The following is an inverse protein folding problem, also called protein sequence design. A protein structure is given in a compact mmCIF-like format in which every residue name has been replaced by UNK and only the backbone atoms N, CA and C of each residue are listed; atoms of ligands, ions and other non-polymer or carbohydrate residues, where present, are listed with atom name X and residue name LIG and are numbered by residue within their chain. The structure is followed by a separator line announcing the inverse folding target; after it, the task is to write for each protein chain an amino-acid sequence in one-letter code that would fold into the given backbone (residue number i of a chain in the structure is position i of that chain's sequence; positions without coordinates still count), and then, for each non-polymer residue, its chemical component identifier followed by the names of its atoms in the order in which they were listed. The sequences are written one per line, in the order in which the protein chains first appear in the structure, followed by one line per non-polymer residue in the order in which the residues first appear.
data_IF_015231968523
#
_entry.id   IF_015231968523
#
_cell.length_a   1.000
_cell.length_b   1.000
_cell.length_c   1.000
_cell.angle_alpha   90.00
_cell.angle_beta   90.00
_cell.angle_gamma   90.00
#
_symmetry.space_group_name_H-M   'P 1'
#
loop_
_entity.id
_entity.type
_entity.pdbx_description
1 polymer ?
#
# COMPACT_ATOMS: atom_id res chain seq x y z
N UNK A 1 -2.15 13.25 -19.66
CA UNK A 1 -1.90 12.19 -21.45
C UNK A 1 -2.49 11.18 -20.74
N UNK A 2 -3.44 10.72 -22.33
CA UNK A 2 -3.89 9.31 -21.69
C UNK A 2 -2.80 8.21 -22.32
N UNK A 3 -2.68 7.59 -21.46
CA UNK A 3 -1.29 6.37 -22.05
C UNK A 3 -1.67 4.99 -23.06
N UNK A 4 -1.76 5.13 -24.03
CA UNK A 4 -2.87 4.49 -24.99
C UNK A 4 -2.04 2.93 -24.83
N UNK A 5 -2.72 2.14 -24.90
CA UNK A 5 -2.84 0.31 -24.86
C UNK A 5 -3.15 0.02 -26.06
N UNK A 6 -3.37 -1.32 -26.30
CA UNK A 6 -3.33 -2.23 -27.10
C UNK A 6 -3.93 -3.29 -26.87
N UNK A 7 -4.30 -4.08 -27.39
CA UNK A 7 -5.21 -5.44 -26.44
C UNK A 7 -5.11 -6.38 -28.00
N UNK A 8 -5.02 -7.38 -27.57
CA UNK A 8 -4.64 -8.78 -28.91
C UNK A 8 -5.15 -9.71 -28.57
N UNK A 9 -6.17 -10.79 -28.97
CA UNK A 9 -6.58 -12.02 -28.89
C UNK A 9 -5.50 -12.94 -29.64
N UNK A 10 -4.96 -13.80 -29.44
CA UNK A 10 -4.45 -14.76 -30.35
C UNK A 10 -4.45 -16.68 -30.16
N UNK A 11 -4.13 -17.10 -30.26
CA UNK A 11 -3.78 -18.60 -30.30
C UNK A 11 -2.33 -18.81 -29.89
N UNK A 12 -2.19 -19.23 -28.69
CA UNK A 12 -1.16 -19.65 -28.18
C UNK A 12 -0.73 -21.45 -28.28
N UNK A 13 0.32 -21.93 -28.93
CA UNK A 13 0.51 -23.41 -29.05
C UNK A 13 1.07 -23.97 -27.69
N UNK A 14 0.43 -25.19 -27.08
CA UNK A 14 0.86 -25.48 -26.27
C UNK A 14 2.28 -26.05 -26.83
N UNK A 15 3.41 -26.37 -25.60
CA UNK A 15 4.45 -27.18 -26.01
C UNK A 15 3.99 -29.22 -26.57
N UNK A 16 3.09 -29.46 -25.98
CA UNK A 16 2.87 -30.61 -26.58
C UNK A 16 1.92 -31.06 -27.68
N UNK A 17 1.46 -30.05 -28.75
CA UNK A 17 0.84 -29.91 -29.21
C UNK A 17 0.51 -30.83 -30.60
N UNK A 18 -0.46 -31.74 -30.28
CA UNK A 18 -0.79 -32.95 -31.56
C UNK A 18 -1.62 -32.35 -32.75
N UNK A 19 -2.78 -32.00 -31.72
CA UNK A 19 -4.00 -31.56 -32.75
C UNK A 19 -5.07 -31.05 -31.80
N UNK A 20 -6.25 -30.59 -32.25
CA UNK A 20 -6.97 -30.00 -31.93
C UNK A 20 -7.14 -28.83 -31.33
N UNK A 21 -8.24 -27.88 -30.35
CA UNK A 21 -8.68 -26.96 -30.07
C UNK A 21 -7.18 -25.90 -29.29
N UNK A 22 -7.14 -25.05 -29.53
CA UNK A 22 -5.88 -24.00 -28.84
C UNK A 22 -6.56 -23.28 -28.26
N UNK A 23 -5.96 -22.43 -26.99
CA UNK A 23 -6.41 -22.17 -26.07
C UNK A 23 -5.84 -20.73 -26.76
N UNK A 24 -6.92 -19.22 -26.11
CA UNK A 24 -6.90 -17.91 -26.72
C UNK A 24 -6.32 -18.02 -25.62
N UNK A 25 -5.44 -16.58 -26.05
CA UNK A 25 -4.34 -16.22 -25.10
C UNK A 25 -4.99 -14.19 -25.61
N UNK A 26 -4.96 -13.55 -24.28
CA UNK A 26 -5.35 -11.80 -24.35
C UNK A 26 -3.88 -11.19 -24.33
N UNK A 27 -3.36 -10.43 -24.81
CA UNK A 27 -2.36 -10.13 -24.93
C UNK A 27 -2.39 -8.10 -24.66
N UNK A 28 -1.67 -7.48 -23.72
CA UNK A 28 -2.32 -6.09 -23.52
C UNK A 28 -0.48 -5.85 -23.54
N UNK A 29 -0.90 -4.35 -24.32
CA UNK A 29 0.58 -4.22 -24.50
C UNK A 29 0.67 -2.34 -23.87
N UNK A 30 1.08 -2.03 -23.03
CA UNK A 30 1.46 -0.79 -22.54
C UNK A 30 3.08 0.23 -23.01
N UNK A 31 3.05 0.90 -23.53
CA UNK A 31 4.39 1.79 -24.19
C UNK A 31 5.21 0.78 -24.41
N UNK A 32 5.26 -0.71 -24.77
CA UNK A 32 5.49 -1.61 -25.54
C UNK A 32 6.00 -2.65 -25.08
N UNK A 33 5.80 -2.76 -23.76
CA UNK A 33 5.41 -3.76 -22.86
C UNK A 33 4.27 -4.71 -22.67
N UNK A 34 4.89 -5.63 -23.09
CA UNK A 34 3.66 -7.09 -23.59
C UNK A 34 3.13 -7.98 -21.98
N UNK A 35 2.07 -8.11 -21.68
CA UNK A 35 1.55 -9.11 -20.72
C UNK A 35 0.44 -10.34 -20.93
N UNK A 36 0.31 -11.07 -21.10
CA UNK A 36 -0.37 -12.28 -21.26
C UNK A 36 -1.36 -12.90 -20.41
N UNK A 37 -3.05 -12.44 -21.20
CA UNK A 37 -3.58 -13.34 -19.65
C UNK A 37 -4.51 -14.80 -20.84
N UNK A 38 -4.65 -15.48 -20.10
CA UNK A 38 -5.40 -17.11 -20.34
C UNK A 38 -7.12 -16.39 -20.37
N UNK A 39 -7.55 -16.27 -21.51
CA UNK A 39 -8.99 -16.06 -21.42
C UNK A 39 -9.66 -17.13 -21.09
N UNK A 40 -9.30 -18.41 -20.84
CA UNK A 40 -10.03 -19.51 -20.68
C UNK A 40 -11.34 -19.96 -21.51
N UNK A 41 -11.32 -20.14 -22.99
CA UNK A 41 -11.57 -19.94 -23.77
C UNK A 41 -10.66 -20.86 -25.02
N UNK A 42 -11.38 -21.96 -25.85
CA UNK A 42 -10.24 -22.38 -26.75
C UNK A 42 -10.54 -22.50 -28.14
N UNK A 43 -10.22 -22.52 -29.19
CA UNK A 43 -10.65 -22.56 -30.91
C UNK A 43 -10.01 -23.35 -31.58
N UNK A 44 -10.49 -23.74 -32.66
CA UNK A 44 -9.94 -24.62 -33.45
C UNK A 44 -9.26 -23.84 -34.66
N UNK A 45 -8.05 -24.11 -34.57
CA UNK A 45 -6.86 -22.95 -35.54
C UNK A 45 -7.50 -22.87 -36.94
N UNK A 46 -8.59 -23.64 -37.36
CA UNK A 46 -8.82 -23.93 -39.26
C UNK A 46 -10.06 -22.58 -38.55
N UNK A 47 -10.67 -22.69 -37.68
CA UNK A 47 -11.81 -21.24 -37.70
C UNK A 47 -11.22 -20.33 -36.81
N UNK A 48 -10.29 -20.10 -36.82
CA UNK A 48 -9.78 -18.40 -36.17
C UNK A 48 -9.18 -17.33 -37.37
N UNK A 49 -9.20 -16.06 -37.51
CA UNK A 49 -9.11 -15.13 -38.22
C UNK A 49 -8.09 -14.60 -37.70
N UNK A 50 -7.06 -14.81 -37.37
CA UNK A 50 -5.30 -14.44 -37.03
C UNK A 50 -4.90 -12.63 -37.18
N UNK A 51 -6.09 -12.02 -38.54
CA UNK A 51 -5.81 -10.95 -38.47
C UNK A 51 -6.69 -10.38 -38.06
N UNK A 52 -8.31 -10.70 -37.73
CA UNK A 52 -9.29 -10.36 -36.93
C UNK A 52 -9.00 -10.16 -35.45
N UNK A 53 -8.49 -11.29 -35.06
CA UNK A 53 -8.58 -11.59 -33.81
C UNK A 53 -9.66 -12.07 -32.89
N UNK A 54 -10.30 -13.29 -34.01
CA UNK A 54 -11.43 -13.16 -33.74
C UNK A 54 -12.12 -14.78 -34.77
N UNK A 55 -12.62 -15.52 -33.83
CA UNK A 55 -13.03 -16.29 -34.52
C UNK A 55 -14.25 -16.54 -35.87
N UNK A 56 -14.01 -16.84 -36.69
CA UNK A 56 -14.65 -17.18 -38.45
C UNK A 56 -15.76 -18.23 -38.19
N UNK A 57 -16.76 -17.44 -39.08
CA UNK A 57 -17.41 -18.30 -39.12
C UNK A 57 -19.47 -17.56 -38.50
N UNK A 58 -20.05 -18.34 -39.15
CA UNK A 58 -22.08 -17.81 -38.89
C UNK A 58 -22.50 -18.66 -37.90
N UNK A 59 -21.77 -19.71 -37.20
CA UNK A 59 -22.65 -20.76 -36.33
C UNK A 59 -22.43 -19.79 -34.73
N UNK A 60 -23.56 -20.28 -34.27
CA UNK A 60 -24.30 -20.02 -32.59
C UNK A 60 -23.18 -19.86 -31.52
N UNK A 61 -21.97 -20.99 -31.75
CA UNK A 61 -21.11 -21.02 -30.96
C UNK A 61 -19.63 -20.50 -31.03
N UNK A 62 -19.38 -19.79 -32.37
CA UNK A 62 -18.59 -18.48 -32.97
C UNK A 62 -19.43 -17.37 -32.08
N UNK A 63 -20.74 -17.02 -32.73
CA UNK A 63 -21.05 -15.47 -32.70
C UNK A 63 -20.63 -15.72 -30.64
N UNK A 64 -21.20 -16.45 -29.98
CA UNK A 64 -21.31 -16.61 -28.53
C UNK A 64 -19.70 -16.31 -28.08
N UNK A 65 -18.22 -17.23 -28.77
CA UNK A 65 -17.28 -17.30 -28.39
C UNK A 65 -16.68 -15.53 -29.02
N UNK A 66 -16.80 -14.92 -29.80
CA UNK A 66 -16.69 -13.81 -30.46
C UNK A 66 -17.23 -12.66 -28.98
N UNK A 67 -18.49 -12.88 -28.97
CA UNK A 67 -18.76 -12.09 -27.88
C UNK A 67 -18.87 -12.08 -26.43
N UNK A 68 -17.90 -13.34 -26.31
CA UNK A 68 -17.17 -13.17 -24.83
C UNK A 68 -15.97 -12.93 -24.91
N UNK A 69 -15.17 -12.51 -26.39
CA UNK A 69 -13.91 -11.50 -26.18
C UNK A 69 -14.16 -10.36 -26.58
N UNK A 70 -15.22 -9.77 -26.90
CA UNK A 70 -15.56 -8.29 -26.89
C UNK A 70 -16.17 -7.74 -25.39
N UNK A 71 -16.35 -8.84 -24.46
CA UNK A 71 -16.62 -8.78 -23.13
C UNK A 71 -15.58 -8.51 -22.90
N UNK A 72 -15.07 -9.25 -22.66
CA UNK A 72 -13.06 -9.29 -22.02
C UNK A 72 -12.51 -7.81 -22.60
N UNK A 73 -12.60 -7.36 -23.57
CA UNK A 73 -12.19 -5.87 -23.82
C UNK A 73 -12.85 -5.39 -23.22
N UNK A 74 -14.28 -4.97 -22.87
CA UNK A 74 -14.71 -3.94 -22.71
C UNK A 74 -13.93 -3.90 -20.82
N UNK A 75 -14.04 -4.94 -20.55
CA UNK A 75 -13.61 -5.08 -19.28
C UNK A 75 -12.18 -4.60 -18.78
N UNK A 76 -11.48 -4.44 -19.70
CA UNK A 76 -10.01 -4.24 -19.84
C UNK A 76 -10.15 -2.55 -20.11
N UNK A 77 -10.88 -2.04 -20.85
CA UNK A 77 -11.37 -0.62 -21.32
C UNK A 77 -11.97 -0.15 -20.09
N UNK A 78 -12.73 -0.48 -19.08
CA UNK A 78 -13.41 -0.22 -18.07
C UNK A 78 -12.36 0.14 -16.75
N UNK A 79 -11.33 -1.08 -16.76
CA UNK A 79 -10.02 -0.94 -15.93
C UNK A 79 -8.93 -0.27 -16.04
N UNK A 80 -8.56 0.48 -17.45
CA UNK A 80 -8.09 1.31 -18.14
C UNK A 80 -8.36 2.95 -17.35
N UNK A 81 -9.70 2.97 -17.87
CA UNK A 81 -10.27 3.93 -17.40
C UNK A 81 -10.53 3.87 -15.73
N UNK A 82 -10.80 3.24 -15.06
CA UNK A 82 -10.52 3.28 -13.41
C UNK A 82 -8.74 3.69 -12.99
N UNK A 83 -7.78 3.22 -13.60
CA UNK A 83 -6.68 3.28 -13.35
C UNK A 83 -6.49 5.25 -13.71
N UNK A 84 -6.87 5.46 -15.14
CA UNK A 84 -6.87 7.14 -15.00
C UNK A 84 -8.00 7.84 -13.65
N UNK A 85 -8.56 7.20 -13.72
CA UNK A 85 -9.38 8.24 -12.65
C UNK A 85 -9.05 8.08 -11.67
N UNK A 86 -8.27 6.99 -11.09
CA UNK A 86 -7.23 7.37 -9.89
C UNK A 86 -5.96 7.37 -9.76
N UNK A 87 -5.70 7.71 -10.81
CA UNK A 87 -4.29 8.91 -10.75
C UNK A 87 -3.17 7.57 -11.35
N UNK A 88 -3.58 6.51 -11.02
CA UNK A 88 -2.00 5.19 -10.80
C UNK A 88 -1.56 5.13 -11.99
N UNK A 89 -0.50 5.47 -12.14
CA UNK A 89 0.53 4.80 -13.07
C UNK A 89 -0.24 3.17 -14.26
N UNK A 90 -0.34 3.64 -15.52
CA UNK A 90 -0.53 2.42 -16.23
C UNK A 90 0.36 1.89 -16.59
N UNK A 91 0.68 0.80 -16.33
CA UNK A 91 1.95 -0.11 -17.09
C UNK A 91 0.68 -1.08 -17.59
N UNK A 92 1.78 -2.41 -18.36
CA UNK A 92 0.69 -3.59 -18.62
C UNK A 92 0.42 -4.65 -17.72
N UNK A 93 1.21 -4.67 -16.43
CA UNK A 93 0.74 -5.05 -15.42
C UNK A 93 0.44 -4.36 -14.38
N UNK A 94 -0.09 -3.70 -14.25
CA UNK A 94 -0.83 -1.94 -13.64
C UNK A 94 -2.26 -2.53 -14.23
N UNK A 95 -2.52 -2.16 -15.55
CA UNK A 95 -3.69 -2.94 -16.14
C UNK A 95 -4.59 -4.40 -16.36
N UNK A 96 -3.27 -5.15 -16.54
CA UNK A 96 -3.24 -6.85 -16.29
C UNK A 96 -3.86 -6.70 -14.70
N UNK A 97 -3.76 -6.29 -13.57
CA UNK A 97 -3.95 -6.89 -12.01
C UNK A 97 -5.32 -6.28 -12.49
N UNK A 98 -5.33 -5.09 -12.62
CA UNK A 98 -6.81 -4.44 -12.20
C UNK A 98 -7.81 -5.53 -13.17
N UNK A 99 -7.64 -5.64 -14.34
CA UNK A 99 -8.90 -6.66 -15.30
C UNK A 99 -8.65 -7.82 -14.51
N UNK A 100 -7.83 -8.02 -13.63
CA UNK A 100 -7.36 -9.89 -12.51
C UNK A 100 -8.54 -9.80 -11.60
N UNK A 101 -8.92 -7.90 -11.15
CA UNK A 101 -9.46 -7.71 -9.99
C UNK A 101 -8.35 -8.17 -8.96
N UNK A 102 -7.12 -8.17 -8.87
CA UNK A 102 -6.16 -7.95 -8.42
C UNK A 102 -5.44 -6.67 -8.25
N UNK A 103 -5.57 -6.24 -7.01
CA UNK A 103 -5.08 -4.58 -6.59
C UNK A 103 -3.83 -4.56 -7.28
N UNK A 104 -3.49 -3.25 -7.27
CA UNK A 104 -1.96 -2.67 -8.07
C UNK A 104 -1.41 -2.54 -6.88
N UNK A 105 -0.29 -3.54 -6.48
CA UNK A 105 0.59 -3.45 -4.87
C UNK A 105 0.19 -2.90 -3.82
N UNK A 106 -0.69 -3.72 -3.22
CA UNK A 106 -1.51 -3.31 -1.88
C UNK A 106 0.09 -3.00 -0.95
N UNK A 107 -0.53 -1.56 -0.53
CA UNK A 107 0.89 -1.04 0.49
C UNK A 107 0.44 -1.30 1.58
N UNK A 108 1.26 -1.61 2.92
CA UNK A 108 0.79 -1.90 4.01
C UNK A 108 1.72 -1.42 4.91
N UNK A 109 0.84 -1.02 6.40
CA UNK A 109 1.24 0.12 7.31
C UNK A 109 2.54 -0.41 7.73
N UNK A 110 3.00 -1.31 8.19
CA UNK A 110 3.85 -2.13 9.36
C UNK A 110 5.38 -2.22 8.30
N UNK A 111 4.99 -2.66 6.91
CA UNK A 111 6.23 -2.55 5.93
C UNK A 111 6.43 -1.43 5.83
N UNK A 112 5.77 0.02 5.45
CA UNK A 112 6.22 1.27 5.10
C UNK A 112 6.85 1.74 6.08
N UNK A 113 6.32 1.22 7.51
CA UNK A 113 7.33 2.36 8.94
C UNK A 113 8.25 1.05 9.10
N UNK A 114 8.46 0.07 8.85
CA UNK A 114 9.76 -0.52 9.05
C UNK A 114 10.93 0.03 7.89
N UNK A 115 10.62 0.09 6.62
CA UNK A 115 11.49 0.65 6.04
C UNK A 115 11.63 2.17 5.84
N UNK A 116 10.16 2.62 6.95
CA UNK A 116 11.28 3.90 7.02
C UNK A 116 12.52 4.21 8.08
N UNK A 117 12.05 3.48 8.99
CA UNK A 117 12.79 3.35 10.19
C UNK A 117 14.18 2.61 9.83
N UNK A 118 14.46 1.89 9.18
CA UNK A 118 15.53 1.35 7.89
C UNK A 118 16.50 2.57 7.21
N UNK A 119 15.70 3.42 6.62
CA UNK A 119 16.39 4.08 6.06
C UNK A 119 16.71 5.42 7.06
N UNK A 120 16.44 5.55 8.18
CA UNK A 120 16.43 6.33 9.31
C UNK A 120 17.68 5.77 9.66
N UNK A 121 18.10 4.48 10.24
CA UNK A 121 19.09 3.98 10.87
C UNK A 121 20.47 4.29 9.87
N UNK A 122 20.49 4.21 8.43
CA UNK A 122 21.55 4.24 7.02
C UNK A 122 21.97 5.99 7.58
N UNK A 123 20.65 6.85 8.22
CA UNK A 123 21.44 8.28 8.12
C UNK A 123 21.89 8.32 9.72
N UNK A 124 21.77 7.70 10.71
CA UNK A 124 22.12 8.09 11.96
C UNK A 124 24.07 8.64 11.51
N UNK A 125 23.98 9.96 12.71
CA UNK A 125 25.06 10.78 12.55
C UNK A 125 25.03 11.32 11.17
N UNK A 126 24.96 11.49 10.45
CA UNK A 126 24.07 12.10 8.75
C UNK A 126 22.92 13.40 9.50
N UNK A 127 22.57 13.62 10.82
CA UNK A 127 21.48 14.48 10.52
C UNK A 127 20.20 13.56 11.76
N UNK A 128 20.18 12.50 11.81
CA UNK A 128 19.03 11.57 12.71
C UNK A 128 20.00 11.37 13.93
N UNK A 129 19.76 11.81 15.02
CA UNK A 129 20.08 11.26 16.47
C UNK A 129 19.68 10.06 16.91
N UNK A 130 20.79 9.22 17.57
CA UNK A 130 19.79 7.75 18.03
C UNK A 130 18.72 7.73 18.44
N UNK A 131 18.54 8.73 19.71
CA UNK A 131 17.24 8.88 20.35
C UNK A 131 15.72 9.14 19.59
N UNK A 132 15.95 9.79 18.19
CA UNK A 132 14.86 9.55 17.39
C UNK A 132 14.64 8.40 17.32
N UNK A 133 16.00 7.60 16.95
CA UNK A 133 15.49 6.29 16.03
C UNK A 133 14.75 4.79 17.17
N UNK A 134 15.13 5.62 17.84
CA UNK A 134 14.45 4.83 19.14
C UNK A 134 13.19 4.89 19.14
N UNK A 135 12.54 6.15 19.42
CA UNK A 135 11.49 6.63 19.41
C UNK A 135 10.37 5.96 18.61
N UNK A 136 10.77 5.85 17.24
CA UNK A 136 10.60 5.29 15.84
C UNK A 136 10.53 3.84 16.18
N UNK A 137 11.19 3.13 16.17
CA UNK A 137 11.09 1.75 17.03
C UNK A 137 10.26 1.44 18.03
N UNK A 138 10.32 2.08 18.94
CA UNK A 138 9.01 1.77 20.24
C UNK A 138 7.61 2.21 19.46
N UNK A 139 7.42 3.27 18.25
CA UNK A 139 6.28 3.17 17.64
C UNK A 139 5.91 2.31 16.94
N UNK A 140 6.72 1.41 16.01
CA UNK A 140 6.53 0.10 15.07
C UNK A 140 5.99 -0.57 16.18
N UNK A 141 6.77 -0.68 17.45
CA UNK A 141 6.60 -2.02 18.75
C UNK A 141 5.12 -2.08 19.33
N UNK A 142 4.52 -0.74 19.27
CA UNK A 142 3.20 -0.25 19.93
C UNK A 142 2.14 -0.63 18.90
N UNK A 143 2.54 -0.11 17.88
CA UNK A 143 1.46 -0.35 16.72
C UNK A 143 1.28 -1.82 16.15
N UNK A 144 2.66 -2.56 16.46
CA UNK A 144 2.08 -3.77 16.15
C UNK A 144 1.02 -4.89 17.12
N UNK A 145 1.71 -4.34 18.60
CA UNK A 145 0.54 -4.38 19.88
C UNK A 145 -0.80 -4.09 19.32
N UNK A 146 -1.16 -2.99 19.01
CA UNK A 146 -2.36 -2.70 18.64
C UNK A 146 -3.02 -3.70 17.53
N UNK A 147 -2.75 -4.02 16.53
CA UNK A 147 -2.97 -4.28 15.23
C UNK A 147 -2.99 -5.74 15.58
N UNK A 148 -2.09 -6.63 16.64
CA UNK A 148 -2.42 -7.65 17.04
C UNK A 148 -3.41 -7.61 18.37
N UNK A 149 -3.77 -6.79 19.23
CA UNK A 149 -4.94 -6.63 20.02
C UNK A 149 -6.13 -6.35 19.56
N UNK A 150 -5.89 -5.58 18.67
CA UNK A 150 -7.81 -5.10 18.19
C UNK A 150 -7.90 -5.52 16.75
N UNK A 151 -7.30 -5.69 15.75
CA UNK A 151 -7.49 -6.80 14.76
C UNK A 151 -7.03 -7.92 14.24
N UNK A 152 -6.76 -8.60 14.99
CA UNK A 152 -6.20 -10.03 15.22
C UNK A 152 -4.80 -10.20 13.90
N UNK A 153 -4.34 -8.59 13.36
CA UNK A 153 -3.33 -8.85 12.34
C UNK A 153 -1.99 -8.36 12.71
N UNK A 154 -0.77 -8.78 11.65
CA UNK A 154 0.84 -8.25 12.11
C UNK A 154 0.49 -6.65 11.47
N UNK A 155 0.07 -7.11 10.23
CA UNK A 155 0.22 -5.78 9.53
C UNK A 155 -1.59 -5.17 9.10
N UNK A 156 -1.24 -4.22 8.49
CA UNK A 156 -3.02 -3.49 8.38
C UNK A 156 -2.59 -3.00 6.61
N UNK A 157 -3.81 -2.75 5.77
CA UNK A 157 -3.31 -2.12 4.41
C UNK A 157 -3.72 -0.96 4.45
N UNK A 158 -2.91 0.06 4.11
CA UNK A 158 -3.19 1.46 4.39
C UNK A 158 -4.46 2.14 3.92
N UNK A 159 -5.33 1.55 2.76
CA UNK A 159 -6.38 2.17 2.89
C UNK A 159 -7.43 1.93 3.84
N UNK A 160 -7.15 0.82 4.56
CA UNK A 160 -7.94 0.38 5.76
C UNK A 160 -8.03 1.53 6.97
N UNK A 161 -7.30 2.56 6.79
CA UNK A 161 -6.45 3.26 7.92
C UNK A 161 -7.61 4.92 7.64
N UNK A 162 -8.53 4.51 8.43
CA UNK A 162 -9.72 5.43 8.51
C UNK A 162 -9.43 6.35 10.09
N UNK A 163 -10.04 7.57 10.27
CA UNK A 163 -10.35 8.04 11.65
C UNK A 163 -10.69 7.19 12.79
N UNK A 164 -11.63 6.30 12.63
CA UNK A 164 -11.62 5.18 13.30
C UNK A 164 -10.35 4.54 14.05
N UNK A 165 -9.44 4.30 13.40
CA UNK A 165 -8.26 3.73 13.42
C UNK A 165 -7.19 4.44 14.29
N UNK A 166 -7.65 5.42 13.64
CA UNK A 166 -6.52 6.72 14.16
C UNK A 166 -6.84 7.25 15.82
N UNK A 167 -8.04 6.89 16.19
CA UNK A 167 -8.43 7.68 17.34
C UNK A 167 -8.10 6.05 18.56
N UNK A 168 -8.84 4.96 17.62
CA UNK A 168 -8.83 3.58 18.29
C UNK A 168 -7.34 3.62 18.82
N UNK A 169 -6.35 3.88 17.67
CA UNK A 169 -4.77 3.80 18.59
C UNK A 169 -4.46 4.72 19.44
N UNK A 170 -4.78 5.83 19.18
CA UNK A 170 -4.35 7.04 20.35
C UNK A 170 -5.17 6.28 21.78
N UNK A 171 -5.91 5.95 21.88
CA UNK A 171 -7.32 5.53 22.97
C UNK A 171 -6.19 4.17 23.33
N UNK A 172 -5.59 3.09 22.85
CA UNK A 172 -5.12 1.54 23.40
C UNK A 172 -3.75 2.73 23.62
N UNK A 173 -2.68 3.30 23.21
CA UNK A 173 -1.45 3.71 23.74
C UNK A 173 -1.95 4.40 25.29
N UNK A 174 -3.61 5.08 25.17
CA UNK A 174 -3.59 5.31 26.96
C UNK A 174 -3.74 4.40 27.56
N UNK A 175 -4.78 3.31 27.08
CA UNK A 175 -5.38 2.26 27.95
C UNK A 175 -4.73 1.39 28.71
N UNK A 176 -4.02 0.84 27.14
CA UNK A 176 -2.78 -0.24 27.51
C UNK A 176 -1.84 -0.55 27.67
N UNK A 177 -1.26 0.55 27.01
CA UNK A 177 0.51 0.83 26.96
C UNK A 177 0.57 1.73 28.10
N UNK A 178 -0.04 2.46 28.47
CA UNK A 178 -0.25 3.30 30.22
C UNK A 178 0.31 4.50 29.83
N UNK A 179 0.31 4.69 28.17
CA UNK A 179 1.06 5.86 27.89
C UNK A 179 0.65 7.67 28.83
N UNK A 180 1.42 8.47 29.06
CA UNK A 180 1.14 9.78 28.87
C UNK A 180 0.23 10.57 28.10
N UNK A 181 -0.65 11.38 27.90
CA UNK A 181 -0.81 12.37 26.99
C UNK A 181 0.35 12.47 25.89
N UNK A 182 1.70 12.97 26.55
CA UNK A 182 2.51 13.20 25.60
C UNK A 182 3.56 12.24 25.24
N UNK A 183 3.51 11.12 25.88
CA UNK A 183 3.66 9.83 25.28
C UNK A 183 3.10 9.58 23.94
N UNK A 184 1.92 9.55 23.95
CA UNK A 184 0.84 9.56 22.99
C UNK A 184 0.66 10.26 21.59
N UNK A 185 0.82 11.46 21.93
CA UNK A 185 0.84 12.66 21.05
C UNK A 185 2.30 12.12 20.27
N UNK A 186 3.08 12.03 21.10
CA UNK A 186 5.04 11.61 20.10
C UNK A 186 4.59 10.85 19.24
N UNK A 187 3.65 9.34 19.57
CA UNK A 187 3.68 8.31 19.01
C UNK A 187 2.71 8.56 17.73
N UNK A 188 1.63 9.06 17.76
CA UNK A 188 0.40 9.27 17.07
C UNK A 188 1.18 10.73 15.67
N UNK A 189 2.54 11.62 16.46
CA UNK A 189 3.45 12.51 15.24
C UNK A 189 4.04 11.77 14.35
N UNK A 190 4.33 10.36 15.07
CA UNK A 190 5.23 9.11 14.07
C UNK A 190 4.57 8.89 13.42
N UNK A 191 2.89 7.89 13.47
CA UNK A 191 1.75 7.62 12.94
C UNK A 191 1.76 8.62 11.61
N UNK A 192 1.12 9.65 12.10
CA UNK A 192 1.29 10.78 11.53
C UNK A 192 2.09 11.19 9.77
N UNK A 193 3.38 11.36 10.69
CA UNK A 193 4.61 10.73 9.68
C UNK A 193 4.77 10.20 8.13
N UNK A 194 3.79 8.88 8.97
CA UNK A 194 3.84 7.43 7.73
C UNK A 194 3.17 8.00 6.70
N UNK A 195 1.64 8.39 7.53
CA UNK A 195 0.37 8.34 6.59
C UNK A 195 0.47 10.03 5.83
N UNK A 196 1.54 10.93 5.81
CA UNK A 196 1.60 11.48 4.92
C UNK A 196 2.81 11.42 3.80
N UNK A 197 3.49 10.78 3.98
CA UNK A 197 4.77 10.12 3.44
C UNK A 197 3.56 9.12 2.33
N UNK A 198 2.55 8.51 2.94
CA UNK A 198 1.50 7.45 1.99
C UNK A 198 0.72 8.39 0.92
N UNK A 199 -0.01 9.37 1.63
CA UNK A 199 -0.16 10.54 0.66
C UNK A 199 0.63 10.70 -0.25
N UNK A 200 1.72 11.33 -0.28
CA UNK A 200 2.92 11.91 -1.14
C UNK A 200 2.81 10.84 -2.09
N UNK A 201 3.11 9.93 -1.60
CA UNK A 201 3.44 8.65 -2.61
C UNK A 201 1.78 8.02 -3.27
N UNK A 202 0.82 8.83 -3.53
CA UNK A 202 -1.03 8.27 -3.72
C UNK A 202 -1.34 7.09 -3.08
N UNK A 203 -0.84 6.27 -2.19
CA UNK A 203 -1.48 5.34 -2.16
C UNK A 203 -2.59 5.57 -1.34
N UNK A 204 -3.12 6.54 -0.48
CA UNK A 204 -4.44 7.19 -0.09
C UNK A 204 -4.52 8.18 -0.68
N UNK A 205 -5.92 8.42 -0.77
CA UNK A 205 -6.24 9.97 -1.26
C UNK A 205 -6.88 10.93 -0.17
N UNK A 206 -7.49 10.10 0.78
CA UNK A 206 -7.96 10.97 2.29
C UNK A 206 -6.93 10.88 3.34
N UNK A 207 -6.97 11.63 3.84
CA UNK A 207 -5.67 12.28 5.37
C UNK A 207 -6.65 11.82 6.45
N UNK A 208 -6.81 10.46 6.85
CA UNK A 208 -7.57 9.82 7.96
C UNK A 208 -7.04 10.83 9.34
N UNK A 209 -6.26 11.70 9.25
CA UNK A 209 -5.97 12.73 10.51
C UNK A 209 -6.43 14.07 10.52
N UNK A 210 -7.75 13.79 9.55
CA UNK A 210 -8.27 15.56 9.00
C UNK A 210 -8.22 16.04 10.21
N UNK A 211 -9.46 14.80 11.11
CA UNK A 211 -10.50 15.40 11.74
C UNK A 211 -9.67 15.16 13.46
N UNK A 212 -8.70 14.35 13.52
CA UNK A 212 -8.16 14.34 15.14
C UNK A 212 -7.09 15.34 15.21
N UNK A 213 -7.31 16.16 16.87
CA UNK A 213 -6.29 16.60 17.37
C UNK A 213 -5.94 16.08 18.62
N UNK A 214 -4.64 16.26 18.85
CA UNK A 214 -4.10 16.04 20.22
C UNK A 214 -4.39 16.84 21.29
N UNK A 215 -4.88 15.91 22.52
CA UNK A 215 -4.94 16.61 23.13
C UNK A 215 -3.72 16.46 25.03
N UNK A 216 -2.82 16.65 24.38
CA UNK A 216 -1.82 16.82 25.34
C UNK A 216 -1.36 18.13 25.70
N UNK A 217 -1.18 18.34 26.75
CA UNK A 217 -0.64 19.25 27.40
C UNK A 217 1.00 19.25 27.83
N UNK A 218 1.68 20.16 27.48
CA UNK A 218 2.89 20.54 27.73
C UNK A 218 2.62 20.44 29.70
N UNK A 219 4.13 19.69 30.20
CA UNK A 219 3.96 19.51 31.70
C UNK A 219 4.98 21.20 31.72
N UNK A 220 4.64 21.50 33.26
CA UNK A 220 5.35 23.05 33.38
C UNK A 220 6.75 22.63 33.54
N UNK A 221 7.61 22.86 33.26
CA UNK A 221 8.97 23.14 33.75
C UNK A 221 8.90 23.72 35.12
N UNK A 222 9.30 23.03 35.92
CA UNK A 222 9.90 23.65 37.25
C UNK A 222 11.14 23.87 37.15
N UNK A 223 11.82 24.61 37.60
CA UNK A 223 13.27 24.96 37.68
C UNK A 223 13.97 25.05 38.89
N UNK A 224 15.21 25.38 39.31
CA UNK A 224 15.78 25.89 40.70
C UNK A 224 15.65 26.68 40.91
N UNK A 225 15.43 27.39 41.62
CA UNK A 225 16.06 28.75 42.53
C UNK A 225 17.36 29.02 42.62
N UNK A 226 18.14 30.19 43.02
CA UNK A 226 19.04 30.52 42.92
C UNK A 226 19.85 29.58 44.36
N UNK A 227 18.78 30.03 45.45
CA UNK A 227 19.01 29.07 46.62
C UNK A 227 19.11 27.55 46.69
N UNK A 228 18.22 26.87 45.43
CA UNK A 228 18.37 25.67 45.39
C UNK A 228 19.21 24.85 44.77
N UNK A 229 20.41 26.04 43.89
CA UNK A 229 21.15 25.43 42.75
C UNK A 229 22.33 25.69 43.91
N UNK A 230 22.52 26.78 45.38
CA UNK A 230 23.49 26.52 45.82
C UNK A 230 23.42 25.52 46.73
N UNK A 231 22.42 24.92 47.23
CA UNK A 231 21.79 23.95 48.17
C UNK A 231 22.34 22.49 47.65
N UNK A 232 22.45 22.25 46.43
CA UNK A 232 22.97 21.12 45.61
C UNK A 232 23.94 21.82 45.54
N UNK A 233 25.20 22.83 44.96
CA UNK A 233 26.11 22.24 44.62
C UNK A 233 27.07 22.88 46.03
N UNK A 234 26.67 22.46 47.13
CA UNK A 234 27.55 22.75 48.54
C UNK A 234 27.13 21.73 49.19
N UNK A 235 26.11 20.58 48.70
CA UNK A 235 25.90 18.99 49.29
C UNK A 235 27.05 18.26 49.40
N UNK A 236 27.54 17.81 50.10
CA UNK A 236 28.83 16.79 50.44
C UNK A 236 27.73 15.57 50.43
N UNK A 237 28.09 14.73 49.53
CA UNK A 237 28.11 13.23 49.36
C UNK A 237 29.03 12.58 50.02
N UNK A 238 28.22 11.65 51.16
CA UNK A 238 28.74 10.65 51.65
C UNK A 238 29.43 8.77 50.90
N UNK A 239 28.75 9.14 49.93
CA UNK A 239 29.25 7.89 49.09
C UNK A 239 30.47 8.40 47.99
N UNK A 240 31.28 7.56 48.23
CA UNK A 240 32.55 7.39 47.81
C UNK A 240 33.01 7.03 45.93
N UNK A 241 33.03 8.50 45.42
CA UNK A 241 33.03 8.35 43.77
C UNK A 241 33.61 6.83 42.92
#
# INVERSE_FOLDING_TARGET
MSTNYSLLFYLKKPKNYVGGMKPIYMRITVAGDPKEVSTGRECDPVRWNAKANRAKGTKEDIRGLNAYLDTLERKVADAHLQLVKDGTEITAESLKLKYLGKDVQRQYLMETFTEHNRKMEALLGKGFKPNTLKGYNTSVAHLTSYLEKCHGETDIEIRHIDHAFITGYEFFLRSDMECSAVSAAKYMKHLRKIINQCLAHRWITENPFVFYKTKAKPREKEFLTPDELDRIAQKEFSITR
#
